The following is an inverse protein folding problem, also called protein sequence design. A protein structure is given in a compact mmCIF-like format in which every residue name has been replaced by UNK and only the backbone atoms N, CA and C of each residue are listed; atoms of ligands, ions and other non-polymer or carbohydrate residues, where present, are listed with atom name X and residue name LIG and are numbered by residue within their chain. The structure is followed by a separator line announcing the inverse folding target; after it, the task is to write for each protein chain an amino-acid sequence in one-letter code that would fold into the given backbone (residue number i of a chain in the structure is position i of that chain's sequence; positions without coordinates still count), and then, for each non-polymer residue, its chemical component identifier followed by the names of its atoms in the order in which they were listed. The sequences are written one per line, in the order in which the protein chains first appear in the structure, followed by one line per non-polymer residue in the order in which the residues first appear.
data_IF_095909915972
#
_entry.id   IF_095909915972
#
_cell.length_a   1.000
_cell.length_b   1.000
_cell.length_c   1.000
_cell.angle_alpha   90.00
_cell.angle_beta   90.00
_cell.angle_gamma   90.00
#
_symmetry.space_group_name_H-M   'P 1'
#
loop_
_entity.id
_entity.type
_entity.pdbx_description
1 polymer ?
#
# COMPACT_ATOMS: atom_id res chain seq x y z
N UNK A 1 -7.83 30.10 39.43
CA UNK A 1 -7.05 29.38 37.66
C UNK A 1 -6.00 28.56 37.87
N UNK A 2 -6.82 27.32 38.25
CA UNK A 2 -5.49 26.35 38.77
C UNK A 2 -5.10 25.46 37.24
N UNK A 3 -6.40 24.89 36.88
CA UNK A 3 -6.15 24.48 35.47
C UNK A 3 -5.96 24.67 34.11
N UNK A 4 -5.90 26.31 34.21
CA UNK A 4 -5.61 26.97 33.01
C UNK A 4 -4.25 26.66 32.22
N UNK A 5 -2.77 26.14 32.85
CA UNK A 5 -1.40 25.65 32.59
C UNK A 5 -2.02 23.67 32.30
N UNK A 6 -2.80 23.17 32.64
CA UNK A 6 -3.14 21.69 32.17
C UNK A 6 -3.52 21.76 30.86
N UNK A 7 -4.44 22.44 30.90
CA UNK A 7 -5.59 22.38 29.53
C UNK A 7 -4.53 23.27 28.81
N UNK A 8 -4.05 24.05 28.46
CA UNK A 8 -2.84 24.51 27.36
C UNK A 8 -2.30 23.32 26.94
N UNK A 9 -1.50 22.63 27.93
CA UNK A 9 -0.65 21.72 27.99
C UNK A 9 -1.24 20.59 27.23
N UNK A 10 -2.43 20.53 27.66
CA UNK A 10 -3.29 18.89 27.14
C UNK A 10 -3.49 19.41 25.59
N UNK A 11 -3.97 20.44 25.09
CA UNK A 11 -4.14 21.72 23.86
C UNK A 11 -2.98 21.31 22.64
N UNK A 12 -1.80 21.39 23.62
CA UNK A 12 -0.26 21.55 22.58
C UNK A 12 0.39 19.63 22.50
N UNK A 13 -0.39 18.89 23.27
CA UNK A 13 -0.26 17.74 23.21
C UNK A 13 -1.24 17.19 21.94
N UNK A 14 -2.32 17.95 22.00
CA UNK A 14 -3.27 17.30 20.52
C UNK A 14 -3.22 17.54 19.38
N UNK A 15 -2.77 19.19 19.69
CA UNK A 15 -1.96 19.47 18.43
C UNK A 15 -0.41 19.12 17.91
N UNK A 16 -0.12 18.60 18.28
CA UNK A 16 0.85 17.55 17.84
C UNK A 16 0.56 16.62 17.12
N UNK A 17 -0.76 16.27 17.21
CA UNK A 17 -1.52 15.09 15.82
C UNK A 17 -1.23 15.35 14.48
N UNK A 18 -1.02 16.72 14.05
CA UNK A 18 -1.19 17.31 12.64
C UNK A 18 0.05 16.79 11.96
N UNK A 19 1.41 16.13 12.60
CA UNK A 19 2.44 15.86 12.23
C UNK A 19 1.95 15.43 10.63
N UNK A 20 2.95 15.85 9.33
CA UNK A 20 3.09 15.53 7.79
C UNK A 20 3.13 13.93 8.17
N UNK A 21 2.13 12.73 7.96
CA UNK A 21 2.30 11.85 8.23
C UNK A 21 3.58 10.92 7.40
N UNK A 22 4.99 10.87 7.96
CA UNK A 22 5.85 10.08 7.13
C UNK A 22 5.25 8.65 7.30
N UNK A 23 6.04 8.24 5.60
CA UNK A 23 6.16 6.62 5.30
C UNK A 23 6.37 5.72 5.97
N UNK A 24 7.44 5.82 7.06
CA UNK A 24 7.68 4.87 8.43
C UNK A 24 6.88 4.99 9.34
N UNK A 25 6.11 5.88 9.57
CA UNK A 25 5.20 6.30 10.45
C UNK A 25 3.84 5.22 9.84
N UNK A 26 3.56 5.63 8.85
CA UNK A 26 2.40 4.96 7.75
C UNK A 26 2.79 3.30 7.75
N UNK A 27 4.32 2.73 7.13
CA UNK A 27 4.25 1.92 7.11
C UNK A 27 3.88 0.57 7.76
N UNK A 28 3.93 1.07 9.73
CA UNK A 28 4.19 0.92 10.90
C UNK A 28 2.81 0.68 11.35
N UNK A 29 1.80 1.48 10.83
CA UNK A 29 0.27 1.24 10.55
C UNK A 29 -0.69 0.67 9.64
N UNK A 30 -0.82 -0.98 10.02
CA UNK A 30 -1.41 -1.59 8.81
C UNK A 30 -2.90 -1.10 7.93
N UNK A 31 -3.23 -0.53 9.58
CA UNK A 31 -5.09 -0.49 9.50
C UNK A 31 -5.13 0.64 8.85
N UNK A 32 -4.16 1.94 9.35
CA UNK A 32 -4.42 3.08 8.35
C UNK A 32 -3.99 3.16 7.18
N UNK A 33 -2.96 2.39 6.72
CA UNK A 33 -2.44 2.18 5.39
C UNK A 33 -3.32 1.56 4.51
N UNK A 34 -3.96 0.88 5.22
CA UNK A 34 -4.93 -0.16 3.95
C UNK A 34 -6.43 1.19 3.75
N UNK A 35 -6.99 1.73 5.11
CA UNK A 35 -7.89 2.78 4.53
C UNK A 35 -7.53 3.30 3.12
N UNK A 36 -6.43 4.54 3.48
CA UNK A 36 -5.73 5.45 2.63
C UNK A 36 -5.66 4.65 1.50
N UNK A 37 -4.79 3.40 0.96
CA UNK A 37 -4.83 2.87 -0.21
C UNK A 37 -6.69 2.54 -0.64
N UNK A 38 -7.37 2.21 -0.04
CA UNK A 38 -8.74 2.10 -0.86
C UNK A 38 -9.39 3.81 -1.25
N UNK A 39 -9.07 4.75 -0.36
CA UNK A 39 -9.27 6.25 -0.23
C UNK A 39 -8.26 6.54 -1.72
N UNK A 40 -7.34 6.26 -1.88
CA UNK A 40 -6.38 6.61 -2.89
C UNK A 40 -6.77 5.88 -4.21
N UNK A 41 -7.53 4.31 -4.00
CA UNK A 41 -8.32 3.72 -5.26
C UNK A 41 -9.59 4.59 -5.57
N UNK A 42 -10.49 5.10 -4.30
CA UNK A 42 -11.63 5.40 -5.10
C UNK A 42 -11.43 7.15 -5.79
N UNK A 43 -9.92 7.60 -5.65
CA UNK A 43 -9.73 8.88 -6.01
C UNK A 43 -10.01 10.36 -4.88
N UNK A 44 -9.97 9.89 -3.46
CA UNK A 44 -10.35 10.98 -2.88
C UNK A 44 -9.53 11.74 -2.45
N UNK A 45 -7.61 11.52 -2.87
CA UNK A 45 -6.86 12.20 -2.33
C UNK A 45 -5.89 12.44 -3.49
N UNK A 46 -5.24 13.88 -3.59
CA UNK A 46 -3.99 13.87 -4.65
C UNK A 46 -3.31 12.78 -5.20
N UNK A 47 -2.53 13.32 -6.25
CA UNK A 47 -1.64 11.84 -6.69
C UNK A 47 -0.67 11.62 -5.63
N UNK A 48 0.09 13.42 -5.33
CA UNK A 48 1.37 13.27 -4.17
C UNK A 48 0.91 12.36 -3.26
N UNK A 49 0.04 12.83 -2.40
CA UNK A 49 -0.56 12.07 -1.09
C UNK A 49 -0.72 10.78 -1.43
N UNK A 50 -1.18 9.91 -2.34
CA UNK A 50 -1.74 8.76 -3.28
C UNK A 50 -0.01 7.88 -3.59
N UNK A 51 1.02 8.87 -3.97
CA UNK A 51 2.31 8.65 -3.86
C UNK A 51 3.30 8.35 -3.18
N UNK A 52 2.76 9.04 -1.71
CA UNK A 52 3.16 8.60 -0.68
C UNK A 52 2.56 7.33 0.10
N UNK A 53 1.58 7.34 0.32
CA UNK A 53 0.93 6.04 0.62
C UNK A 53 1.33 5.06 -0.20
N UNK A 54 1.65 4.95 -1.52
CA UNK A 54 1.96 3.92 -2.33
C UNK A 54 3.57 3.55 -1.93
N UNK A 55 4.40 4.26 -1.40
CA UNK A 55 5.26 4.14 -0.81
C UNK A 55 5.95 3.61 0.46
N UNK A 56 4.74 4.20 1.01
CA UNK A 56 4.56 3.49 2.55
C UNK A 56 4.07 2.02 2.57
N UNK A 57 2.81 1.75 1.66
CA UNK A 57 3.13 -0.03 1.32
C UNK A 57 3.77 -0.37 0.89
N UNK A 58 4.73 -0.19 0.02
CA UNK A 58 5.81 -0.92 -0.70
C UNK A 58 6.65 -1.39 0.55
N UNK A 59 6.93 -0.26 1.44
CA UNK A 59 7.72 -0.28 2.39
C UNK A 59 7.40 -1.28 3.34
N UNK A 60 6.20 -1.10 4.01
CA UNK A 60 6.08 -2.12 4.63
C UNK A 60 5.92 -3.85 4.00
N UNK A 61 5.14 -4.21 2.93
CA UNK A 61 5.50 -4.97 1.80
C UNK A 61 6.96 -5.88 1.94
N UNK A 62 8.03 -4.97 1.74
CA UNK A 62 9.10 -5.21 1.77
C UNK A 62 9.59 -5.51 2.82
N UNK A 63 9.25 -5.03 4.29
CA UNK A 63 9.50 -5.30 5.50
C UNK A 63 9.62 -6.60 6.36
N UNK A 64 8.89 -7.43 5.64
CA UNK A 64 8.59 -8.62 5.82
C UNK A 64 7.94 -8.78 7.46
N UNK A 65 7.17 -8.21 7.68
CA UNK A 65 6.24 -8.17 9.12
C UNK A 65 5.11 -7.91 8.49
N UNK A 66 4.47 -8.55 7.31
CA UNK A 66 3.47 -8.48 6.53
C UNK A 66 2.28 -9.65 7.90
N UNK A 67 1.13 -9.21 7.90
CA UNK A 67 0.11 -10.73 8.63
C UNK A 67 -0.92 -11.30 8.20
N UNK A 68 -0.75 -12.30 8.22
CA UNK A 68 -1.94 -13.14 7.09
C UNK A 68 -3.20 -11.91 6.92
N UNK A 69 -3.66 -11.90 5.80
CA UNK A 69 -4.50 -11.53 5.10
C UNK A 69 -4.60 -9.75 4.97
N UNK A 70 -3.19 -9.21 5.07
CA UNK A 70 -2.75 -8.07 4.88
C UNK A 70 -2.68 -7.52 3.96
N UNK A 71 -2.33 -8.95 2.61
CA UNK A 71 -2.14 -8.32 1.22
C UNK A 71 -3.37 -9.42 0.57
N UNK A 72 -3.73 -9.36 -0.47
CA UNK A 72 -4.07 -10.10 -1.18
C UNK A 72 -3.31 -11.62 -1.54
N UNK A 73 -4.09 -12.62 -1.43
CA UNK A 73 -3.39 -13.78 -1.35
C UNK A 73 -3.64 -14.25 -2.60
N UNK A 74 -3.13 -15.65 -3.25
CA UNK A 74 -3.15 -15.78 -4.83
C UNK A 74 -4.83 -16.26 -4.81
N UNK A 75 -5.28 -16.92 -3.89
CA UNK A 75 -6.84 -16.81 -4.20
C UNK A 75 -7.76 -16.18 -4.11
N UNK A 76 -7.01 -14.74 -4.14
CA UNK A 76 -8.52 -13.53 -4.03
C UNK A 76 -7.94 -13.05 -5.25
N UNK A 77 -6.67 -13.57 -6.33
CA UNK A 77 -6.76 -12.45 -7.56
C UNK A 77 -7.18 -13.21 -8.59
N UNK A 78 -7.86 -12.33 -9.40
CA UNK A 78 -8.56 -12.69 -10.58
C UNK A 78 -8.44 -13.86 -11.33
N UNK A 79 -8.90 -14.32 -12.25
CA UNK A 79 -8.55 -15.96 -13.14
C UNK A 79 -7.36 -15.01 -13.86
N UNK A 80 -6.35 -15.93 -14.73
CA UNK A 80 -5.25 -15.79 -15.51
C UNK A 80 -6.33 -15.71 -16.69
N UNK A 81 -6.24 -14.58 -17.62
CA UNK A 81 -6.58 -14.12 -18.88
C UNK A 81 -6.07 -15.21 -19.82
N UNK A 82 -7.13 -15.87 -21.00
CA UNK A 82 -6.82 -16.73 -21.81
C UNK A 82 -5.93 -16.02 -23.06
N UNK A 83 -5.22 -14.62 -22.70
CA UNK A 83 -4.21 -14.34 -23.42
C UNK A 83 -3.23 -14.86 -22.70
N UNK A 84 -2.74 -15.07 -21.64
CA UNK A 84 -1.77 -15.80 -21.33
C UNK A 84 -1.71 -17.33 -21.79
N UNK A 85 -2.53 -17.91 -21.78
CA UNK A 85 -2.29 -19.13 -21.86
C UNK A 85 -1.31 -19.38 -23.27
N UNK A 86 -0.57 -20.56 -23.42
CA UNK A 86 0.78 -20.56 -24.38
C UNK A 86 -0.44 -21.09 -25.94
N UNK A 87 0.10 -20.48 -27.10
CA UNK A 87 -0.37 -21.04 -28.32
C UNK A 87 -0.62 -22.37 -28.07
N UNK A 88 -1.77 -22.94 -28.00
CA UNK A 88 -2.02 -24.36 -28.70
C UNK A 88 -1.06 -25.37 -29.85
N UNK A 89 -0.06 -25.70 -30.33
CA UNK A 89 0.67 -26.37 -31.05
C UNK A 89 0.54 -26.09 -31.84
N UNK A 90 0.70 -25.47 -32.92
CA UNK A 90 0.03 -25.36 -34.51
C UNK A 90 0.37 -24.70 -35.38
N UNK A 91 1.20 -23.70 -35.31
CA UNK A 91 2.21 -22.54 -35.90
C UNK A 91 3.89 -22.19 -35.41
N UNK A 92 4.41 -23.47 -35.68
CA UNK A 92 5.75 -23.37 -35.87
C UNK A 92 6.31 -22.33 -36.95
N UNK A 93 7.09 -21.58 -36.68
CA UNK A 93 8.72 -21.67 -37.80
C UNK A 93 9.99 -21.65 -36.22
N UNK A 94 11.06 -22.42 -37.03
CA UNK A 94 11.90 -22.20 -36.92
C UNK A 94 12.71 -22.94 -36.04
N UNK A 95 13.02 -24.12 -36.38
CA UNK A 95 14.59 -25.17 -36.29
C UNK A 95 15.76 -24.05 -35.76
N UNK A 96 15.28 -24.99 -34.25
CA UNK A 96 16.86 -25.33 -33.71
C UNK A 96 18.41 -25.42 -34.50
N UNK A 97 19.27 -24.42 -34.43
CA UNK A 97 20.57 -24.62 -34.89
C UNK A 97 21.72 -24.19 -33.40
N UNK A 98 22.01 -25.05 -32.77
CA UNK A 98 22.84 -24.90 -31.67
C UNK A 98 24.17 -25.64 -32.41
N UNK A 99 25.24 -24.77 -32.06
CA UNK A 99 26.84 -25.19 -32.30
C UNK A 99 27.59 -25.74 -31.04
#
# INVERSE_FOLDING_TARGET
MKYAPVLLALAFLLSGCDRPLSVDALAADPSRLHTLRVQCREGEHDGAFCAQVAQADLRRFLSGHARPGEYQTLTDLPPIPPSFDEPADGDAPGQEDSP
#
